data_IF_430769048464
#
_entry.id   IF_430769048464
#
_cell.length_a   1.000
_cell.length_b   1.000
_cell.length_c   1.000
_cell.angle_alpha   90.00
_cell.angle_beta   90.00
_cell.angle_gamma   90.00
#
_symmetry.space_group_name_H-M   'P 1'
#
loop_
_entity.id
_entity.type
_entity.pdbx_description
1 polymer ?
#
# COMPACT_ATOMS: atom_id res chain seq x y z
N UNK A 1 45.17 -39.74 0.25
CA UNK A 1 46.34 -39.72 1.03
C UNK A 1 47.53 -38.45 0.21
N UNK A 2 47.11 -37.06 0.86
CA UNK A 2 48.53 -36.22 0.80
C UNK A 2 48.19 -35.22 1.80
N UNK A 3 48.73 -35.30 2.52
CA UNK A 3 48.33 -34.32 4.41
C UNK A 3 49.51 -33.27 3.68
N UNK A 4 49.49 -31.64 4.04
CA UNK A 4 50.62 -30.81 4.18
C UNK A 4 49.67 -29.61 4.79
N UNK A 5 49.62 -29.78 6.58
CA UNK A 5 51.04 -28.81 7.07
C UNK A 5 50.21 -27.36 7.05
N UNK A 6 50.04 -27.09 8.25
CA UNK A 6 49.70 -26.20 8.95
C UNK A 6 50.77 -25.40 9.04
N UNK A 7 50.61 -24.12 8.99
CA UNK A 7 51.84 -23.20 9.71
C UNK A 7 51.11 -21.83 10.32
N UNK A 8 51.21 -21.56 12.06
CA UNK A 8 50.66 -20.88 12.26
C UNK A 8 51.75 -20.17 13.27
N UNK A 9 51.88 -18.61 12.15
CA UNK A 9 52.29 -17.45 12.77
C UNK A 9 51.43 -16.80 14.16
N UNK A 10 51.89 -17.01 15.09
CA UNK A 10 51.98 -15.71 15.84
C UNK A 10 52.43 -14.26 16.11
N UNK A 11 51.24 -13.86 15.53
CA UNK A 11 52.13 -12.21 15.58
C UNK A 11 51.26 -11.41 16.69
N UNK A 12 52.20 -11.08 17.40
CA UNK A 12 51.61 -10.18 18.68
C UNK A 12 52.10 -8.84 17.87
N UNK A 13 51.37 -7.87 18.07
CA UNK A 13 51.89 -6.46 17.86
C UNK A 13 50.40 -5.57 18.58
N UNK A 14 51.21 -4.71 19.28
CA UNK A 14 50.88 -3.89 20.26
C UNK A 14 49.43 -3.16 20.17
N UNK A 15 48.61 -2.32 20.67
CA UNK A 15 47.32 -1.69 21.19
C UNK A 15 47.57 -0.29 20.57
N UNK A 16 46.84 -0.22 19.45
CA UNK A 16 46.83 1.62 18.92
C UNK A 16 44.60 1.45 19.11
N UNK A 17 44.33 1.79 20.10
CA UNK A 17 42.87 2.60 20.15
C UNK A 17 42.70 3.51 19.74
N UNK A 18 42.50 3.56 18.59
CA UNK A 18 41.56 4.00 17.71
C UNK A 18 40.45 4.25 18.72
N UNK A 19 39.56 5.07 18.97
CA UNK A 19 38.27 5.17 19.32
C UNK A 19 37.81 5.79 18.12
N UNK A 20 37.53 4.43 17.05
CA UNK A 20 36.45 4.92 16.19
C UNK A 20 35.10 5.35 16.56
N UNK A 21 35.35 6.61 17.09
CA UNK A 21 34.26 7.24 17.38
C UNK A 21 33.08 6.87 16.76
N UNK A 22 32.02 5.77 17.33
CA UNK A 22 30.72 5.88 16.59
C UNK A 22 30.19 7.32 16.16
N UNK A 23 30.16 7.13 15.36
CA UNK A 23 29.69 7.90 14.49
C UNK A 23 28.17 6.96 14.81
N UNK A 24 27.48 6.65 15.95
CA UNK A 24 26.41 6.48 16.06
C UNK A 24 25.32 7.44 15.04
N UNK A 25 25.45 6.75 13.99
CA UNK A 25 24.85 7.51 12.42
C UNK A 25 23.51 7.45 13.26
N UNK A 26 23.40 8.67 13.37
CA UNK A 26 21.95 9.65 13.48
C UNK A 26 21.18 8.65 12.41
N UNK A 27 20.72 8.02 13.14
CA UNK A 27 19.15 7.16 12.24
C UNK A 27 18.09 7.85 11.92
N UNK A 28 18.78 9.25 11.35
CA UNK A 28 17.85 10.16 10.83
C UNK A 28 16.57 10.01 10.64
N UNK A 29 15.33 9.96 10.90
CA UNK A 29 13.85 9.70 10.68
C UNK A 29 13.91 10.94 9.31
N UNK A 30 14.35 11.64 8.98
CA UNK A 30 14.64 12.29 8.00
C UNK A 30 14.14 11.94 6.26
N UNK A 31 13.00 12.78 6.10
CA UNK A 31 12.63 12.19 5.15
C UNK A 31 12.15 10.05 5.18
N UNK A 32 11.54 9.92 6.34
CA UNK A 32 11.70 8.51 6.38
C UNK A 32 9.72 8.75 6.49
N UNK A 33 9.56 8.20 5.87
CA UNK A 33 7.64 8.10 5.67
C UNK A 33 7.15 6.81 6.07
N UNK A 34 7.49 5.30 6.06
CA UNK A 34 7.54 4.20 6.71
C UNK A 34 8.71 3.03 6.77
N UNK A 35 8.49 2.21 7.45
CA UNK A 35 9.44 1.08 7.96
C UNK A 35 8.31 -0.30 7.53
N UNK A 36 8.66 -1.34 6.73
CA UNK A 36 7.94 -2.45 6.94
C UNK A 36 8.70 -3.55 6.47
N UNK A 37 8.79 -4.24 7.71
CA UNK A 37 9.69 -5.87 7.69
C UNK A 37 11.14 -5.26 7.60
N UNK A 38 11.64 -3.81 7.88
CA UNK A 38 12.69 -3.15 7.41
C UNK A 38 13.27 -2.56 5.77
N UNK A 39 11.51 -2.80 5.27
CA UNK A 39 11.99 -2.17 4.21
C UNK A 39 11.39 -0.39 4.26
N UNK A 40 12.65 0.43 3.76
CA UNK A 40 11.78 1.78 4.40
C UNK A 40 11.63 2.40 2.94
N UNK A 41 10.38 3.29 3.28
CA UNK A 41 9.60 3.92 1.74
C UNK A 41 9.70 5.23 2.42
N UNK A 42 10.79 5.72 1.59
CA UNK A 42 11.27 7.56 1.96
C UNK A 42 10.42 8.30 1.53
N UNK A 43 10.57 10.03 1.96
CA UNK A 43 9.31 11.13 1.30
C UNK A 43 9.32 10.96 0.10
N UNK A 44 10.57 10.82 -0.53
CA UNK A 44 11.27 10.83 -2.10
C UNK A 44 10.60 9.75 -2.75
N UNK A 45 10.31 8.47 -1.97
CA UNK A 45 9.38 7.39 -3.06
C UNK A 45 8.26 8.17 -2.93
N UNK A 46 7.57 8.82 -2.11
CA UNK A 46 6.10 9.62 -2.03
C UNK A 46 5.81 10.43 -3.19
N UNK A 47 6.44 11.37 -3.74
CA UNK A 47 7.03 12.19 -4.81
C UNK A 47 6.34 11.76 -6.15
N UNK A 48 7.11 10.06 -6.40
CA UNK A 48 6.62 9.41 -7.59
C UNK A 48 5.46 9.12 -7.67
N UNK A 49 4.13 9.14 -6.70
CA UNK A 49 3.02 8.77 -6.97
C UNK A 49 2.32 9.90 -6.82
N UNK A 50 2.61 11.25 -6.93
CA UNK A 50 2.15 12.44 -6.45
C UNK A 50 2.00 13.14 -7.40
N UNK A 51 1.04 14.20 -7.95
CA UNK A 51 1.55 14.79 -9.22
C UNK A 51 2.08 16.48 -7.81
N UNK A 52 3.01 16.96 -9.04
CA UNK A 52 3.05 18.59 -8.36
C UNK A 52 2.51 19.44 -7.60
N UNK A 53 1.20 19.32 -8.68
CA UNK A 53 0.55 20.37 -7.88
C UNK A 53 -0.26 19.73 -6.90
N UNK A 54 -0.98 18.25 -6.55
CA UNK A 54 -1.97 18.12 -5.67
C UNK A 54 -2.86 18.21 -6.14
N UNK A 55 -3.94 17.89 -5.27
CA UNK A 55 -5.69 18.13 -6.02
C UNK A 55 -6.06 18.86 -6.43
N UNK A 56 -6.98 19.09 -7.34
CA UNK A 56 -7.69 20.24 -8.40
C UNK A 56 -8.20 20.91 -7.20
N UNK A 57 -8.39 22.11 -7.69
CA UNK A 57 -9.06 22.64 -6.55
C UNK A 57 -10.99 22.58 -6.53
N UNK A 58 -11.55 21.88 -7.47
CA UNK A 58 -12.66 21.64 -7.66
C UNK A 58 -12.79 19.98 -6.49
N UNK A 59 -11.65 19.52 -6.14
CA UNK A 59 -12.22 18.23 -5.69
C UNK A 59 -11.65 18.77 -3.92
N UNK A 60 -10.57 20.05 -3.82
CA UNK A 60 -10.46 20.27 -2.43
C UNK A 60 -11.89 21.19 -2.10
N UNK A 61 -12.76 21.93 -2.91
CA UNK A 61 -13.87 22.37 -2.44
C UNK A 61 -15.04 21.45 -2.36
N UNK A 62 -14.76 20.55 -3.08
CA UNK A 62 -16.02 19.36 -3.00
C UNK A 62 -15.75 19.04 -1.62
N UNK A 63 -14.38 18.36 -0.91
CA UNK A 63 -13.91 17.55 0.12
C UNK A 63 -14.50 18.68 1.57
N UNK A 64 -14.24 19.89 1.47
CA UNK A 64 -14.14 20.97 1.93
C UNK A 64 -15.66 20.72 2.63
N UNK A 65 -16.33 20.81 1.28
CA UNK A 65 -17.77 20.93 1.77
C UNK A 65 -18.95 19.50 2.35
N UNK A 66 -18.29 18.68 1.87
CA UNK A 66 -18.52 17.34 3.11
C UNK A 66 -17.75 17.50 4.09
N UNK A 67 -17.04 18.56 4.81
CA UNK A 67 -16.10 18.04 6.07
C UNK A 67 -15.70 16.99 5.90
N UNK A 68 -14.68 16.98 4.66
CA UNK A 68 -13.44 15.68 4.27
C UNK A 68 -12.41 16.69 4.16
N UNK A 69 -11.31 15.91 4.38
CA UNK A 69 -9.79 15.90 4.10
C UNK A 69 -9.18 15.11 2.64
N UNK A 70 -8.71 16.01 1.94
CA UNK A 70 -8.33 15.17 0.89
C UNK A 70 -6.23 15.12 1.05
N UNK A 71 -6.08 13.81 1.64
CA UNK A 71 -4.21 13.00 1.85
C UNK A 71 -3.81 12.20 1.03
N UNK A 72 -3.48 12.91 -0.64
CA UNK A 72 -2.69 12.04 -1.16
C UNK A 72 -1.78 11.12 -0.58
N UNK A 73 -0.57 12.15 0.22
CA UNK A 73 0.77 11.64 0.75
C UNK A 73 0.12 10.32 2.00
N UNK A 74 -0.91 10.39 2.38
CA UNK A 74 -1.45 9.19 3.52
C UNK A 74 -2.05 8.10 2.67
N UNK A 75 -2.50 8.34 1.58
CA UNK A 75 -3.21 7.16 0.88
C UNK A 75 -1.97 6.60 0.25
N UNK A 76 -1.18 7.08 -0.32
CA UNK A 76 -0.18 6.28 -1.12
C UNK A 76 0.94 5.65 0.04
N UNK A 77 0.91 6.07 1.05
CA UNK A 77 1.79 5.20 2.23
C UNK A 77 0.76 4.01 2.75
N UNK A 78 -0.33 3.95 2.71
CA UNK A 78 -1.22 3.35 3.24
C UNK A 78 -0.95 2.38 2.07
N UNK A 79 -1.06 2.27 0.81
CA UNK A 79 -1.25 1.53 -0.58
C UNK A 79 0.14 0.62 -0.62
N UNK A 80 1.61 1.34 -0.13
CA UNK A 80 2.74 1.02 -0.07
C UNK A 80 2.85 -0.24 0.92
N UNK A 81 2.13 -0.02 2.18
CA UNK A 81 2.29 -0.45 3.20
C UNK A 81 1.95 -1.55 2.96
N UNK A 82 0.68 -1.32 2.78
CA UNK A 82 -0.77 -2.75 2.06
C UNK A 82 0.18 -3.73 1.37
N UNK A 83 0.67 -3.51 0.19
CA UNK A 83 1.58 -3.88 -0.78
C UNK A 83 2.42 -4.44 -0.55
N UNK A 84 3.63 -4.16 0.79
CA UNK A 84 4.31 -4.66 1.09
C UNK A 84 4.61 -5.74 2.29
N UNK A 85 3.26 -5.50 3.25
CA UNK A 85 2.61 -6.53 3.81
C UNK A 85 2.33 -7.77 2.84
N UNK A 86 1.42 -7.95 2.06
CA UNK A 86 1.02 -8.58 0.96
C UNK A 86 1.71 -9.62 0.83
N UNK A 87 3.35 -8.87 0.03
CA UNK A 87 4.03 -9.34 -0.14
C UNK A 87 4.86 -10.34 0.52
N UNK A 88 5.18 -9.52 1.60
CA UNK A 88 5.24 -10.59 3.06
C UNK A 88 5.13 -11.68 3.34
N UNK A 89 3.68 -11.65 3.27
CA UNK A 89 2.70 -12.81 3.53
C UNK A 89 2.48 -13.88 2.57
N UNK A 90 2.73 -13.56 1.41
CA UNK A 90 2.16 -14.52 0.43
C UNK A 90 3.68 -15.03 0.13
N UNK A 91 4.78 -14.54 0.39
CA UNK A 91 6.64 -14.91 0.27
C UNK A 91 6.42 -16.52 1.28
N UNK A 92 5.57 -15.54 2.71
CA UNK A 92 5.52 -16.61 3.94
C UNK A 92 4.57 -17.94 3.50
N UNK A 93 3.48 -18.01 2.61
CA UNK A 93 2.55 -18.42 2.87
C UNK A 93 2.66 -19.07 1.02
N UNK A 94 3.76 -19.13 0.72
CA UNK A 94 3.71 -20.21 -0.73
C UNK A 94 4.15 -19.37 -2.01
N UNK A 95 4.94 -18.40 -1.48
CA UNK A 95 5.88 -17.74 -2.78
C UNK A 95 4.45 -16.08 -3.11
N UNK A 96 5.03 -15.12 -3.64
CA UNK A 96 4.99 -14.17 -4.60
C UNK A 96 4.13 -14.68 -5.72
N UNK A 97 2.93 -13.95 -6.35
CA UNK A 97 2.39 -14.66 -7.51
C UNK A 97 2.95 -13.87 -8.39
N UNK A 98 3.47 -14.36 -9.80
CA UNK A 98 4.25 -13.54 -10.49
C UNK A 98 3.20 -12.68 -11.03
N UNK A 99 3.80 -11.71 -12.35
CA UNK A 99 2.53 -10.88 -13.06
C UNK A 99 1.62 -11.45 -13.70
N UNK A 100 1.61 -12.21 -14.58
CA UNK A 100 1.28 -13.05 -15.12
C UNK A 100 -0.23 -13.94 -14.41
N UNK A 101 0.05 -13.74 -13.26
CA UNK A 101 -0.88 -14.56 -12.28
C UNK A 101 -1.75 -13.40 -11.57
N UNK A 102 -1.29 -12.33 -11.46
CA UNK A 102 -2.03 -11.39 -11.24
C UNK A 102 -2.52 -10.65 -12.01
N UNK A 103 -2.63 -10.52 -12.91
CA UNK A 103 -3.26 -9.77 -14.11
C UNK A 103 -4.47 -10.58 -14.30
N UNK A 104 -4.05 -12.05 -14.50
CA UNK A 104 -5.55 -12.97 -14.40
C UNK A 104 -6.36 -12.68 -12.98
N UNK A 105 -6.17 -12.02 -12.23
CA UNK A 105 -6.94 -11.46 -11.13
C UNK A 105 -7.54 -10.02 -10.80
N UNK A 106 -6.81 -9.49 -12.14
CA UNK A 106 -7.00 -7.85 -11.90
C UNK A 106 -8.36 -7.62 -12.09
N UNK A 107 -9.36 -8.52 -13.29
CA UNK A 107 -10.68 -7.85 -13.02
C UNK A 107 -11.44 -8.58 -12.23
N UNK A 108 -11.23 -9.80 -11.30
CA UNK A 108 -11.94 -9.70 -9.76
C UNK A 108 -11.56 -8.93 -8.67
N UNK A 109 -9.77 -8.85 -8.73
CA UNK A 109 -9.43 -7.87 -7.82
C UNK A 109 -10.42 -6.35 -7.82
N UNK A 110 -10.70 -5.80 -9.04
CA UNK A 110 -10.95 -4.30 -9.32
C UNK A 110 -12.56 -4.95 -8.72
N UNK A 111 -13.52 -5.54 -9.44
CA UNK A 111 -14.46 -6.05 -8.91
C UNK A 111 -14.93 -6.04 -7.78
N UNK A 112 -14.40 -6.75 -6.85
CA UNK A 112 -14.61 -6.63 -5.65
C UNK A 112 -13.90 -6.23 -4.29
N UNK A 113 -12.64 -5.27 -5.01
CA UNK A 113 -12.31 -3.90 -3.84
C UNK A 113 -12.26 -2.73 -4.24
N UNK A 114 -13.05 -2.49 -5.08
CA UNK A 114 -13.24 -1.05 -6.13
C UNK A 114 -14.93 -0.67 -6.39
N UNK A 115 -15.56 -2.12 -6.48
CA UNK A 115 -17.06 -2.18 -6.70
C UNK A 115 -17.17 -1.78 -8.33
N UNK A 116 -16.37 -2.10 -9.03
CA UNK A 116 -16.09 -1.86 -10.88
C UNK A 116 -16.83 -2.58 -11.40
N UNK A 117 -17.35 -2.41 -12.38
CA UNK A 117 -18.08 -3.35 -13.50
C UNK A 117 -17.32 -3.03 -14.67
N UNK A 118 -15.79 -2.48 -14.90
CA UNK A 118 -15.40 -1.60 -15.77
C UNK A 118 -14.21 -2.59 -15.63
N UNK A 119 -13.77 -3.80 -17.06
CA UNK A 119 -12.99 -4.60 -16.77
C UNK A 119 -11.59 -4.46 -18.20
N UNK A 120 -10.67 -4.71 -17.81
CA UNK A 120 -9.11 -4.66 -18.50
C UNK A 120 -8.84 -2.63 -18.57
N UNK A 121 -8.45 -2.75 -20.19
CA UNK A 121 -8.21 -1.77 -20.86
C UNK A 121 -9.20 -0.51 -20.04
N UNK A 122 -10.61 -0.29 -20.29
CA UNK A 122 -11.03 0.27 -19.85
C UNK A 122 -11.32 0.59 -18.52
N UNK A 123 -11.07 0.00 -17.36
CA UNK A 123 -10.69 0.71 -16.24
C UNK A 123 -8.97 0.88 -15.89
N UNK A 124 -8.32 0.37 -16.01
CA UNK A 124 -7.35 0.82 -16.38
C UNK A 124 -6.96 2.31 -16.96
N UNK A 125 -7.64 2.72 -18.17
CA UNK A 125 -8.06 4.16 -18.83
C UNK A 125 -8.67 4.78 -17.70
N UNK A 126 -9.81 4.60 -17.16
CA UNK A 126 -10.71 5.14 -15.98
C UNK A 126 -9.62 5.69 -15.10
N UNK A 127 -8.79 4.72 -14.55
CA UNK A 127 -8.31 5.04 -13.47
C UNK A 127 -7.03 6.23 -13.69
N UNK A 128 -6.26 5.93 -15.27
CA UNK A 128 -5.54 7.11 -15.59
C UNK A 128 -6.22 8.96 -15.44
N UNK A 129 -7.87 8.50 -15.99
CA UNK A 129 -8.47 9.56 -16.20
C UNK A 129 -8.84 10.43 -15.12
N UNK A 130 -8.83 9.59 -13.81
CA UNK A 130 -9.12 10.15 -12.56
C UNK A 130 -8.14 10.90 -11.71
N UNK A 131 -6.78 10.09 -11.68
CA UNK A 131 -5.71 10.27 -10.68
C UNK A 131 -4.89 11.52 -10.78
N UNK A 132 -5.37 12.16 -11.95
CA UNK A 132 -4.27 13.66 -11.77
C UNK A 132 -4.90 14.32 -11.11
N UNK A 133 -6.36 14.63 -11.39
CA UNK A 133 -7.50 15.38 -10.72
C UNK A 133 -7.32 15.48 -9.17
N UNK A 134 -7.20 13.98 -8.32
CA UNK A 134 -6.77 13.98 -7.25
C UNK A 134 -5.28 13.98 -6.93
N UNK A 135 -4.45 14.35 -7.69
CA UNK A 135 -2.98 14.77 -6.88
C UNK A 135 -2.18 13.78 -7.29
N UNK A 136 -2.65 12.40 -7.86
CA UNK A 136 -1.97 11.25 -8.14
C UNK A 136 -1.34 10.93 -8.98
N UNK A 137 -0.16 10.83 -9.31
CA UNK A 137 1.01 10.41 -10.62
C UNK A 137 0.63 9.42 -11.04
N UNK A 138 0.96 8.77 -12.23
CA UNK A 138 1.01 7.80 -13.09
C UNK A 138 1.01 6.28 -12.27
N UNK A 139 1.45 7.10 -11.42
CA UNK A 139 2.40 5.39 -10.94
C UNK A 139 1.94 4.94 -9.89
N UNK A 140 0.02 5.68 -9.00
CA UNK A 140 -0.21 5.18 -8.36
C UNK A 140 -1.27 4.01 -8.74
N UNK A 141 -1.50 4.74 -9.84
CA UNK A 141 -2.72 3.99 -9.94
C UNK A 141 -2.15 2.04 -10.41
N UNK A 142 -0.96 2.08 -10.87
CA UNK A 142 -0.09 0.67 -10.86
C UNK A 142 0.06 0.26 -9.51
N UNK A 143 -0.09 1.16 -8.53
CA UNK A 143 0.16 0.64 -7.13
C UNK A 143 -0.87 0.40 -6.61
N UNK A 144 -1.77 0.57 -6.47
CA UNK A 144 -2.98 0.43 -6.52
C UNK A 144 -3.59 -0.53 -6.80
N UNK A 145 -3.77 -0.73 -8.10
CA UNK A 145 -4.30 -2.21 -8.65
C UNK A 145 -3.08 -3.76 -8.27
N UNK A 146 -1.88 -3.54 -7.89
CA UNK A 146 -1.03 -4.11 -7.98
C UNK A 146 -1.35 -4.68 -6.03
N UNK A 147 -1.65 -3.74 -5.39
CA UNK A 147 -1.84 -4.26 -4.21
C UNK A 147 -2.94 -4.72 -4.08
N UNK A 148 -4.43 -4.34 -4.14
CA UNK A 148 -5.63 -5.01 -4.92
C UNK A 148 -5.53 -6.68 -5.35
N UNK A 149 -4.50 -6.63 -6.47
CA UNK A 149 -4.27 -7.54 -6.87
C UNK A 149 -3.45 -8.89 -5.98
N UNK A 150 -2.62 -8.60 -4.91
CA UNK A 150 -2.03 -8.93 -4.47
C UNK A 150 -2.88 -9.16 -2.79
N UNK A 151 -3.53 -8.38 -2.87
CA UNK A 151 -5.06 -8.87 -1.84
C UNK A 151 -5.70 -10.00 -1.96
N UNK A 152 -6.24 -9.48 -3.24
CA UNK A 152 -7.14 -10.86 -3.86
C UNK A 152 -6.05 -12.47 -4.06
N UNK A 153 -5.16 -12.28 -4.04
CA UNK A 153 -3.91 -13.85 -4.38
C UNK A 153 -4.11 -14.30 -2.94
N UNK A 154 -3.54 -13.14 -1.81
CA UNK A 154 -3.68 -13.47 -0.80
C UNK A 154 -4.95 -14.37 0.14
N UNK A 155 -5.85 -13.98 -0.06
CA UNK A 155 -7.39 -14.10 0.03
C UNK A 155 -7.60 -15.64 -0.54
N UNK A 156 -7.55 -16.02 -1.48
CA UNK A 156 -7.25 -17.35 -2.53
C UNK A 156 -6.38 -18.27 -1.54
N UNK A 157 -5.06 -17.82 -1.34
CA UNK A 157 -3.98 -18.65 -0.80
C UNK A 157 -4.34 -18.85 0.82
N UNK A 158 -4.93 -17.67 1.56
CA UNK A 158 -5.22 -18.41 2.67
C UNK A 158 -6.75 -18.87 3.05
N UNK A 159 -7.37 -19.16 1.84
CA UNK A 159 -9.27 -18.91 2.03
C UNK A 159 -9.68 -17.91 2.96
N UNK A 160 -9.39 -16.75 2.49
CA UNK A 160 -9.87 -15.94 3.52
C UNK A 160 -11.66 -15.71 3.57
N UNK A 161 -12.38 -15.28 4.29
CA UNK A 161 -13.72 -15.27 3.81
C UNK A 161 -14.12 -13.81 4.14
N UNK A 162 -12.93 -13.30 5.19
CA UNK A 162 -13.58 -11.97 5.58
C UNK A 162 -11.88 -10.93 5.49
N UNK A 163 -11.93 -9.74 5.79
CA UNK A 163 -10.96 -8.59 5.70
C UNK A 163 -9.83 -9.29 7.36
N UNK A 164 -10.75 -9.67 8.31
CA UNK A 164 -10.18 -9.65 9.67
C UNK A 164 -9.27 -11.53 9.50
N UNK A 165 -9.80 -12.02 8.63
CA UNK A 165 -8.73 -13.56 8.32
C UNK A 165 -7.83 -12.76 7.51
N UNK A 166 -7.44 -12.21 6.62
CA UNK A 166 -6.28 -11.37 5.23
C UNK A 166 -5.44 -10.54 7.08
N UNK A 167 -6.11 -9.90 7.99
CA UNK A 167 -5.27 -9.20 9.12
C UNK A 167 -4.96 -10.27 10.26
N UNK A 168 -5.44 -11.01 10.13
CA UNK A 168 -5.17 -12.56 11.45
C UNK A 168 -3.72 -13.06 10.01
N UNK A 169 -3.72 -13.09 8.94
CA UNK A 169 -2.74 -14.16 8.59
C UNK A 169 -1.50 -12.84 8.30
N UNK A 170 -1.77 -11.85 8.38
CA UNK A 170 -0.69 -10.77 8.54
C UNK A 170 0.25 -10.52 9.27
N UNK A 171 -0.84 -10.55 10.36
CA UNK A 171 -0.33 -10.33 12.01
C UNK A 171 0.45 -11.57 13.07
N UNK A 172 -0.21 -12.70 12.11
CA UNK A 172 0.89 -14.10 12.61
C UNK A 172 2.07 -13.96 12.17
N UNK A 173 2.64 -13.00 10.97
CA UNK A 173 4.09 -12.84 11.20
C UNK A 173 5.02 -12.01 11.82
N UNK A 174 4.40 -11.03 12.60
CA UNK A 174 4.94 -10.21 13.75
C UNK A 174 5.70 -9.10 12.62
N UNK A 175 5.30 -8.85 11.93
CA UNK A 175 6.27 -7.80 10.64
C UNK A 175 6.08 -6.09 11.54
N UNK A 176 6.98 -6.35 11.71
CA UNK A 176 7.10 -4.30 11.77
C UNK A 176 6.78 -3.62 11.08
N UNK A 177 5.73 -2.62 11.44
CA UNK A 177 5.05 -1.46 11.01
C UNK A 177 5.40 -0.04 11.55
N UNK A 178 6.45 0.81 11.08
CA UNK A 178 6.74 1.87 11.35
C UNK A 178 6.16 2.88 10.21
N UNK A 179 5.09 4.05 11.09
CA UNK A 179 4.82 4.83 10.51
C UNK A 179 5.39 6.52 11.14
N UNK A 180 5.61 7.30 10.07
CA UNK A 180 5.99 8.43 10.65
C UNK A 180 4.63 9.32 11.32
N UNK A 181 4.81 9.58 12.16
CA UNK A 181 3.82 10.27 12.90
C UNK A 181 2.71 11.31 12.45
N UNK A 182 3.14 12.02 11.40
CA UNK A 182 2.84 12.89 10.68
C UNK A 182 2.20 12.44 9.55
N UNK A 183 1.34 10.83 9.59
CA UNK A 183 0.97 10.13 8.48
C UNK A 183 -0.26 9.59 9.42
N UNK A 184 -0.54 9.92 10.71
CA UNK A 184 -1.04 9.22 11.45
C UNK A 184 -0.54 7.73 12.24
N UNK A 185 -1.31 7.08 12.75
CA UNK A 185 -1.12 5.71 13.37
C UNK A 185 -1.39 4.38 12.43
N UNK A 186 -0.72 3.22 12.41
CA UNK A 186 -0.67 2.02 11.78
C UNK A 186 -2.20 1.21 13.13
N UNK A 187 -3.22 0.98 12.24
CA UNK A 187 -3.78 0.05 12.74
C UNK A 187 -3.94 -1.60 12.02
N UNK A 188 -3.13 -2.45 13.11
CA UNK A 188 -2.63 -3.74 12.35
C UNK A 188 -4.45 -4.94 12.07
N UNK A 189 -5.09 -4.46 12.94
CA UNK A 189 -6.04 -5.02 12.76
C UNK A 189 -7.37 -4.24 11.73
N UNK A 190 -7.02 -3.64 10.78
CA UNK A 190 -7.90 -2.94 9.52
C UNK A 190 -6.63 -2.70 8.49
N UNK A 191 -5.63 -3.17 8.57
CA UNK A 191 -4.27 -2.71 7.86
C UNK A 191 -4.41 -1.42 7.12
N UNK A 192 -4.28 -0.21 8.13
CA UNK A 192 -4.87 1.24 7.63
C UNK A 192 -3.87 2.31 8.92
N UNK A 193 -3.71 3.46 8.18
CA UNK A 193 -3.39 4.42 8.60
C UNK A 193 -4.39 4.99 8.99
N UNK A 194 -4.61 5.34 10.40
CA UNK A 194 -5.62 6.52 11.17
C UNK A 194 -7.04 6.15 10.55
N UNK A 195 -7.77 6.98 11.15
CA UNK A 195 -9.42 7.10 11.25
C UNK A 195 -10.41 6.56 10.02
N UNK A 196 -11.53 5.63 10.36
CA UNK A 196 -12.23 4.87 9.40
C UNK A 196 -12.81 5.69 7.98
N UNK A 197 -12.13 7.28 7.94
CA UNK A 197 -12.75 7.86 6.77
C UNK A 197 -11.53 8.05 6.00
N UNK A 198 -10.45 7.33 5.77
CA UNK A 198 -9.82 6.87 5.01
C UNK A 198 -10.02 5.41 4.37
N UNK A 199 -11.54 5.64 3.71
CA UNK A 199 -12.47 4.69 3.03
C UNK A 199 -11.69 5.09 1.81
N UNK A 200 -11.70 3.93 1.16
CA UNK A 200 -10.93 4.51 -0.54
C UNK A 200 -11.16 5.86 -1.11
N UNK A 201 -9.97 5.78 -1.71
CA UNK A 201 -10.25 7.50 -1.89
C UNK A 201 -11.62 7.70 -2.96
N UNK A 202 -12.55 8.64 -2.67
CA UNK A 202 -13.40 9.02 -2.79
C UNK A 202 -14.41 8.88 -4.38
N UNK A 203 -12.85 8.63 -5.32
CA UNK A 203 -13.25 8.86 -6.49
C UNK A 203 -13.31 7.01 -7.29
N UNK A 204 -12.88 6.38 -6.10
CA UNK A 204 -12.77 4.93 -6.22
C UNK A 204 -14.05 4.54 -6.18
N UNK A 205 -14.82 4.83 -5.22
CA UNK A 205 -16.09 4.85 -5.63
C UNK A 205 -16.76 5.65 -6.43
N UNK A 206 -16.94 4.49 -7.88
CA UNK A 206 -17.86 4.82 -9.05
C UNK A 206 -19.07 4.56 -8.51
N UNK A 207 -19.51 6.15 -7.54
CA UNK A 207 -20.94 6.24 -7.58
C UNK A 207 -21.69 7.02 -9.40
N UNK A 208 -21.65 6.11 -10.32
CA UNK A 208 -22.13 6.44 -11.18
C UNK A 208 -22.84 5.44 -12.11
N UNK A 209 -22.07 4.30 -12.04
CA UNK A 209 -22.70 2.79 -12.56
C UNK A 209 -23.85 2.56 -11.80
N UNK A 210 -25.21 3.07 -12.21
CA UNK A 210 -26.51 2.92 -11.48
C UNK A 210 -26.75 1.23 -11.10
N UNK A 211 -26.56 0.57 -10.34
CA UNK A 211 -27.62 -0.61 -10.28
C UNK A 211 -28.72 -0.15 -10.42
N UNK A 212 -29.57 -0.92 -11.76
CA UNK A 212 -30.97 -0.68 -11.76
C UNK A 212 -32.13 -1.05 -10.89
N UNK A 213 -31.67 -0.66 -9.49
CA UNK A 213 -33.11 -0.33 -8.77
C UNK A 213 -34.36 0.39 -9.59
N UNK A 214 -35.37 -0.54 -9.56
CA UNK A 214 -37.07 -0.18 -10.33
C UNK A 214 -37.05 1.03 -9.23
N UNK A 215 -37.43 2.38 -10.11
CA UNK A 215 -38.50 3.23 -9.77
C UNK A 215 -39.90 2.89 -10.39
N UNK A 216 -40.60 2.36 -9.45
CA UNK A 216 -42.06 2.40 -9.61
C UNK A 216 -42.52 3.65 -8.18
N UNK A 217 -42.67 4.95 -9.51
CA UNK A 217 -43.87 5.85 -8.76
C UNK A 217 -44.77 5.48 -9.01
N UNK A 218 -46.26 5.42 -8.43
CA UNK A 218 -47.11 6.15 -8.41
C UNK A 218 -47.87 6.29 -7.51
N UNK A 219 -48.09 7.41 -6.80
CA UNK A 219 -48.69 8.66 -7.13
C UNK A 219 -50.41 8.47 -7.27
N UNK A 220 -51.08 8.82 -5.77
CA UNK A 220 -52.31 8.94 -6.50
C UNK A 220 -53.46 9.24 -5.23
N UNK A 221 -53.35 10.28 -4.53
CA UNK A 221 -55.01 10.19 -3.68
C UNK A 221 -55.39 11.38 -4.34
N UNK A 222 -56.92 11.34 -4.38
CA UNK A 222 -57.49 12.45 -4.27
C UNK A 222 -58.07 12.92 -3.15
#
# INVERSE_FOLDING_TARGET
MRVRKSTAAVGLIAALALVMGGLSGCDSKVGQAAIVGGHRISESDLSKYLTPTGPSPSVLAAASKANQGVYPKTEVIQILVQQKLFELTLAKNGGVPTDGELASLHDQAAATFLGTQLKGAAFDSYLKSVEGNYGYGSQYAQALLRTIELEAALVVKIKAQSIQDVAAAVNKLNITVQINPRYGKWSPENLSIGAPSATLPSFIKISGISSPSAQVSTSGTP
#
